data_IF_804783336211
#
_entry.id   IF_804783336211
#
_cell.length_a   1.000
_cell.length_b   1.000
_cell.length_c   1.000
_cell.angle_alpha   90.00
_cell.angle_beta   90.00
_cell.angle_gamma   90.00
#
_symmetry.space_group_name_H-M   'P 1'
#
loop_
_entity.id
_entity.type
_entity.pdbx_description
1 polymer ?
#
# COMPACT_ATOMS: atom_id res chain seq x y z
N UNK A 1 17.24 -33.94 25.97
CA UNK A 1 17.19 -34.87 26.93
C UNK A 1 15.94 -34.63 27.42
N UNK A 2 14.66 -35.40 26.58
CA UNK A 2 13.59 -35.57 27.96
C UNK A 2 13.08 -37.42 27.60
N UNK A 3 12.72 -37.61 28.96
CA UNK A 3 12.54 -39.01 29.02
C UNK A 3 11.18 -39.50 28.82
N UNK A 4 10.78 -40.21 27.58
CA UNK A 4 9.08 -40.60 27.56
C UNK A 4 9.50 -42.30 28.13
N UNK A 5 8.37 -41.85 29.06
CA UNK A 5 8.07 -43.87 29.80
C UNK A 5 6.83 -44.22 29.05
N UNK A 6 6.91 -45.58 28.48
CA UNK A 6 5.97 -46.28 28.01
C UNK A 6 5.59 -47.24 29.22
N UNK A 7 4.37 -46.58 29.03
CA UNK A 7 3.27 -46.75 30.43
C UNK A 7 1.92 -47.74 30.06
N UNK A 8 2.30 -48.98 29.47
CA UNK A 8 1.41 -49.91 29.38
C UNK A 8 -0.19 -50.11 29.80
N UNK A 9 -0.89 -50.10 29.91
CA UNK A 9 -2.21 -49.97 30.54
C UNK A 9 -3.75 -50.47 30.00
N UNK A 10 -4.02 -51.32 29.61
CA UNK A 10 -5.31 -52.38 29.26
C UNK A 10 -5.74 -52.42 30.04
N UNK A 11 -7.23 -51.58 29.73
CA UNK A 11 -8.12 -51.50 30.28
C UNK A 11 -9.54 -52.24 29.87
N UNK A 12 -9.88 -52.94 30.47
CA UNK A 12 -11.52 -53.86 29.80
C UNK A 12 -12.65 -53.26 29.11
N UNK A 13 -13.04 -53.10 27.86
CA UNK A 13 -14.11 -52.04 27.42
C UNK A 13 -15.19 -52.78 28.90
N UNK A 14 -16.03 -51.92 29.05
CA UNK A 14 -17.44 -51.69 29.43
C UNK A 14 -18.24 -52.52 28.89
N UNK A 15 -19.05 -53.85 29.55
CA UNK A 15 -19.99 -54.15 28.76
C UNK A 15 -20.94 -52.98 29.20
N UNK A 16 -21.88 -52.91 27.70
CA UNK A 16 -23.11 -51.83 28.68
C UNK A 16 -24.08 -52.80 27.95
N UNK A 17 -25.01 -52.43 29.54
CA UNK A 17 -26.25 -53.26 29.62
C UNK A 17 -27.03 -52.48 28.53
N UNK A 18 -27.54 -53.60 27.36
CA UNK A 18 -28.76 -52.64 26.83
C UNK A 18 -29.91 -53.01 27.41
N UNK A 19 -30.35 -52.29 28.15
CA UNK A 19 -31.90 -51.80 28.73
C UNK A 19 -32.84 -51.21 27.65
N UNK A 20 -33.54 -52.65 27.22
CA UNK A 20 -34.37 -52.27 25.96
C UNK A 20 -35.52 -51.37 27.29
N UNK A 21 -35.82 -50.29 26.45
CA UNK A 21 -36.97 -49.67 26.81
C UNK A 21 -38.49 -50.38 27.45
N UNK A 22 -39.23 -50.00 28.88
CA UNK A 22 -40.23 -51.23 28.61
C UNK A 22 -41.74 -49.88 28.33
N UNK A 23 -42.87 -50.37 28.06
CA UNK A 23 -43.74 -49.69 27.75
C UNK A 23 -44.42 -48.70 28.93
N UNK A 24 -44.44 -47.42 28.83
CA UNK A 24 -45.76 -46.70 30.13
C UNK A 24 -46.96 -47.79 30.37
N UNK A 25 -47.82 -48.47 28.96
CA UNK A 25 -49.19 -48.19 29.44
C UNK A 25 -48.97 -49.74 29.59
N UNK A 26 -48.20 -50.51 29.38
CA UNK A 26 -48.12 -51.85 29.47
C UNK A 26 -47.11 -52.79 30.68
N UNK A 27 -47.15 -52.41 31.66
CA UNK A 27 -46.70 -52.82 32.42
C UNK A 27 -45.44 -54.43 32.09
N UNK A 28 -44.13 -54.18 32.49
CA UNK A 28 -43.88 -55.67 31.77
C UNK A 28 -43.31 -55.95 30.46
N UNK A 29 -44.22 -55.29 29.92
CA UNK A 29 -44.10 -55.22 28.17
C UNK A 29 -42.55 -54.14 27.70
N UNK A 30 -41.86 -55.20 27.01
CA UNK A 30 -41.06 -54.64 26.33
C UNK A 30 -41.23 -53.58 24.66
N UNK A 31 -40.87 -52.64 24.94
CA UNK A 31 -40.91 -52.01 23.28
C UNK A 31 -39.43 -52.57 22.34
N UNK A 32 -40.68 -53.28 21.46
CA UNK A 32 -39.96 -54.23 20.62
C UNK A 32 -40.21 -53.82 18.62
N UNK A 33 -41.15 -53.64 18.61
CA UNK A 33 -41.96 -52.88 17.55
C UNK A 33 -42.07 -51.54 17.29
N UNK A 34 -41.98 -51.35 15.68
CA UNK A 34 -42.06 -49.97 15.68
C UNK A 34 -43.23 -49.63 15.11
N UNK A 35 -43.93 -48.77 15.00
CA UNK A 35 -45.42 -48.51 14.40
C UNK A 35 -44.82 -47.55 13.34
N UNK A 36 -44.96 -48.26 12.61
CA UNK A 36 -44.45 -46.97 10.53
C UNK A 36 -45.54 -45.83 10.35
N UNK A 37 -46.66 -46.52 10.91
CA UNK A 37 -47.78 -45.23 10.52
C UNK A 37 -48.05 -43.89 11.64
N UNK A 38 -47.35 -44.31 13.04
CA UNK A 38 -47.08 -43.29 13.37
C UNK A 38 -45.69 -42.70 14.20
N UNK A 39 -44.79 -43.62 13.12
CA UNK A 39 -43.67 -42.96 13.30
C UNK A 39 -43.00 -43.68 14.67
N UNK A 40 -43.59 -43.97 15.13
CA UNK A 40 -42.76 -44.02 16.97
C UNK A 40 -42.69 -46.02 17.57
N UNK A 41 -41.71 -46.03 18.40
CA UNK A 41 -41.88 -47.41 18.64
C UNK A 41 -42.34 -47.91 19.54
N UNK A 42 -43.07 -48.90 20.29
CA UNK A 42 -44.24 -49.85 20.59
C UNK A 42 -43.92 -50.77 21.02
N UNK A 43 -44.75 -51.34 22.02
CA UNK A 43 -44.95 -52.71 22.17
C UNK A 43 -46.35 -53.77 21.20
N UNK A 44 -46.25 -54.82 22.24
CA UNK A 44 -46.76 -55.94 21.30
C UNK A 44 -48.30 -56.13 22.08
N UNK A 45 -48.74 -55.91 23.05
CA UNK A 45 -49.95 -55.43 23.58
C UNK A 45 -50.15 -54.17 23.19
N UNK A 46 -50.09 -52.80 22.75
CA UNK A 46 -50.27 -51.61 22.39
C UNK A 46 -50.63 -51.98 20.72
N UNK A 47 -49.62 -53.20 20.02
CA UNK A 47 -50.39 -53.44 18.74
C UNK A 47 -51.73 -54.34 18.72
N UNK A 48 -51.77 -54.96 19.92
CA UNK A 48 -52.80 -56.19 19.62
C UNK A 48 -54.22 -55.64 19.99
N UNK A 49 -53.81 -54.85 20.91
CA UNK A 49 -55.19 -54.53 21.49
C UNK A 49 -55.44 -52.90 22.17
N UNK A 50 -54.00 -51.94 21.97
CA UNK A 50 -54.09 -50.93 22.47
C UNK A 50 -54.44 -50.02 21.12
N UNK A 51 -53.59 -48.82 21.38
CA UNK A 51 -53.52 -47.69 20.37
C UNK A 51 -53.52 -48.10 18.66
N UNK A 52 -52.44 -48.97 18.60
CA UNK A 52 -51.79 -49.22 17.28
C UNK A 52 -52.48 -50.62 16.88
N UNK A 53 -53.73 -50.87 17.36
CA UNK A 53 -54.44 -52.22 16.35
C UNK A 53 -54.14 -51.86 15.45
N UNK A 54 -54.80 -50.96 14.10
CA UNK A 54 -54.76 -51.10 13.19
C UNK A 54 -53.58 -50.21 12.29
N UNK A 55 -52.48 -50.13 12.70
CA UNK A 55 -51.43 -49.69 12.71
C UNK A 55 -50.53 -50.64 11.70
N UNK A 56 -49.74 -50.10 10.72
CA UNK A 56 -48.69 -51.13 10.19
C UNK A 56 -47.85 -50.91 11.00
N UNK A 57 -46.86 -52.34 10.92
CA UNK A 57 -45.43 -52.48 12.11
C UNK A 57 -44.68 -53.40 11.58
N UNK A 58 -43.58 -52.75 12.04
CA UNK A 58 -42.51 -53.15 11.84
C UNK A 58 -41.30 -53.43 12.83
N UNK A 59 -40.50 -54.63 12.66
CA UNK A 59 -39.29 -55.18 14.16
C UNK A 59 -38.49 -53.65 13.98
N UNK A 60 -38.18 -53.54 15.10
CA UNK A 60 -37.74 -52.51 15.70
C UNK A 60 -36.30 -52.29 14.95
N UNK A 61 -35.55 -53.45 14.93
CA UNK A 61 -34.24 -53.85 14.26
C UNK A 61 -34.28 -53.26 13.28
N UNK A 62 -35.09 -53.74 12.59
CA UNK A 62 -35.17 -53.36 11.27
C UNK A 62 -35.15 -52.27 10.46
N UNK A 63 -36.27 -51.35 11.14
CA UNK A 63 -36.46 -49.91 11.13
C UNK A 63 -35.03 -49.14 11.91
N UNK A 64 -34.48 -49.54 13.20
CA UNK A 64 -33.57 -48.93 13.79
C UNK A 64 -32.12 -48.69 12.57
N UNK A 65 -31.65 -50.27 12.03
CA UNK A 65 -30.98 -50.26 11.14
C UNK A 65 -31.11 -49.34 9.95
N UNK A 66 -32.39 -49.19 9.04
CA UNK A 66 -32.52 -48.48 8.44
C UNK A 66 -32.39 -46.73 8.53
N UNK A 67 -32.77 -46.61 9.92
CA UNK A 67 -32.82 -45.17 10.46
C UNK A 67 -31.48 -44.51 10.44
N UNK A 68 -30.32 -45.59 11.00
CA UNK A 68 -29.16 -45.36 11.58
C UNK A 68 -28.21 -45.41 9.83
N UNK A 69 -29.04 -45.91 8.75
CA UNK A 69 -28.44 -46.14 7.76
C UNK A 69 -28.77 -44.62 7.41
N UNK A 70 -30.06 -43.77 7.03
CA UNK A 70 -30.41 -43.16 6.71
C UNK A 70 -29.79 -41.79 7.21
N UNK A 71 -29.86 -42.08 8.25
CA UNK A 71 -28.77 -40.83 9.23
C UNK A 71 -27.54 -40.52 8.76
N UNK A 72 -26.77 -41.58 8.81
CA UNK A 72 -25.47 -41.90 8.61
C UNK A 72 -25.05 -41.25 6.87
N UNK A 73 -26.06 -41.75 6.01
CA UNK A 73 -25.96 -40.90 4.60
C UNK A 73 -26.15 -39.45 4.44
N UNK A 74 -26.85 -39.11 5.43
CA UNK A 74 -27.68 -37.38 5.57
C UNK A 74 -26.46 -37.01 6.11
N UNK A 75 -25.42 -37.35 7.17
CA UNK A 75 -24.81 -36.64 7.53
C UNK A 75 -23.06 -36.83 6.68
N UNK A 76 -23.31 -37.78 6.17
CA UNK A 76 -21.95 -37.85 4.69
C UNK A 76 -22.67 -36.81 3.73
N UNK A 77 -23.39 -36.85 3.09
CA UNK A 77 -23.70 -35.72 2.54
C UNK A 77 -23.58 -34.13 3.03
N UNK A 78 -24.04 -34.17 4.41
CA UNK A 78 -23.42 -32.73 4.64
C UNK A 78 -22.44 -32.53 4.77
N UNK A 79 -21.57 -33.29 5.21
CA UNK A 79 -19.95 -33.27 5.07
C UNK A 79 -19.26 -32.72 4.05
N UNK A 80 -19.88 -33.01 3.26
CA UNK A 80 -19.60 -33.08 2.37
C UNK A 80 -19.59 -31.98 1.07
N UNK A 81 -21.28 -31.66 1.67
CA UNK A 81 -21.49 -29.78 1.43
C UNK A 81 -20.72 -29.15 1.72
N UNK A 82 -20.33 -29.17 3.27
CA UNK A 82 -19.91 -28.83 4.67
C UNK A 82 -18.23 -28.12 3.56
N UNK A 83 -17.73 -29.25 3.34
CA UNK A 83 -16.17 -29.15 2.25
C UNK A 83 -16.78 -28.25 1.38
N UNK A 84 -17.39 -28.61 0.48
CA UNK A 84 -17.24 -27.66 -0.66
C UNK A 84 -17.77 -26.39 -0.22
N UNK A 85 -18.60 -25.63 0.55
CA UNK A 85 -18.90 -24.64 1.19
C UNK A 85 -17.50 -23.67 1.58
N UNK A 86 -16.60 -24.49 2.44
CA UNK A 86 -15.17 -24.21 2.67
C UNK A 86 -14.36 -24.04 1.57
N UNK A 87 -14.25 -24.76 0.98
CA UNK A 87 -13.42 -24.51 -0.47
C UNK A 87 -13.45 -23.03 -1.01
N UNK A 88 -15.15 -22.89 -1.43
CA UNK A 88 -15.77 -21.41 -1.74
C UNK A 88 -15.22 -20.72 -0.68
N UNK A 89 -15.39 -20.13 0.71
CA UNK A 89 -15.04 -19.78 1.08
C UNK A 89 -13.07 -19.32 1.19
N UNK A 90 -12.28 -20.22 1.36
CA UNK A 90 -11.17 -20.04 0.66
C UNK A 90 -10.88 -19.36 -0.55
N UNK A 91 -11.44 -19.49 -1.45
CA UNK A 91 -11.17 -19.04 -2.73
C UNK A 91 -12.09 -17.63 -2.87
N UNK A 92 -12.93 -16.94 -2.03
CA UNK A 92 -13.27 -16.26 -1.72
C UNK A 92 -12.13 -15.03 -1.03
N UNK A 93 -11.91 -15.86 0.06
CA UNK A 93 -10.45 -14.91 0.85
C UNK A 93 -9.28 -14.84 0.12
N UNK A 94 -9.38 -15.97 -0.82
CA UNK A 94 -7.80 -15.36 -1.65
C UNK A 94 -8.48 -14.74 -2.68
N UNK A 95 -9.09 -14.12 -3.26
CA UNK A 95 -9.69 -13.15 -4.54
C UNK A 95 -9.81 -11.94 -3.70
N UNK A 96 -10.20 -11.69 -2.20
CA UNK A 96 -10.22 -10.78 -1.49
C UNK A 96 -8.65 -10.00 -1.12
N UNK A 97 -7.51 -11.01 -1.15
CA UNK A 97 -6.12 -10.75 -0.84
C UNK A 97 -5.34 -10.33 -1.97
N UNK A 98 -5.98 -10.82 -3.41
CA UNK A 98 -5.59 -10.48 -5.07
C UNK A 98 -6.19 -9.03 -4.97
N UNK A 99 -7.53 -8.96 -4.95
CA UNK A 99 -7.84 -7.77 -5.31
C UNK A 99 -6.87 -6.43 -4.29
N UNK A 100 -6.72 -6.80 -2.97
CA UNK A 100 -6.02 -5.80 -2.07
C UNK A 100 -4.62 -5.52 -3.01
N UNK A 101 -3.77 -6.73 -2.95
CA UNK A 101 -2.89 -6.54 -3.37
C UNK A 101 -2.48 -5.92 -4.98
N UNK A 102 -3.68 -6.40 -5.87
CA UNK A 102 -3.63 -5.78 -6.99
C UNK A 102 -3.73 -4.07 -6.98
N UNK A 103 -4.71 -3.66 -6.00
CA UNK A 103 -4.79 -2.14 -5.82
C UNK A 103 -3.98 -1.62 -5.37
N UNK A 104 -2.55 -2.00 -4.09
CA UNK A 104 -1.83 -1.52 -3.64
C UNK A 104 -0.80 -1.64 -4.67
N UNK A 105 -0.73 -2.60 -5.75
CA UNK A 105 0.34 -2.44 -6.81
C UNK A 105 0.03 -1.51 -7.99
N UNK A 106 -1.67 -1.05 -8.11
CA UNK A 106 -1.47 0.11 -9.14
C UNK A 106 -1.19 1.15 -8.32
N UNK A 107 -1.83 1.67 -7.20
CA UNK A 107 -1.25 2.74 -6.36
C UNK A 107 0.05 3.00 -6.37
N UNK A 108 0.99 2.01 -6.21
CA UNK A 108 2.90 2.21 -6.27
C UNK A 108 3.25 2.54 -7.64
N UNK A 109 2.51 2.09 -8.60
CA UNK A 109 2.74 2.51 -9.85
C UNK A 109 2.86 4.21 -10.36
N UNK A 110 1.75 4.25 -9.74
CA UNK A 110 0.75 5.83 -9.70
C UNK A 110 1.96 6.78 -9.34
N UNK A 111 2.83 6.32 -7.77
CA UNK A 111 3.67 7.20 -7.11
C UNK A 111 4.47 7.39 -7.79
N UNK A 112 5.23 6.09 -8.44
CA UNK A 112 6.54 6.20 -9.00
C UNK A 112 6.69 6.91 -10.40
N UNK A 113 5.49 7.08 -10.81
CA UNK A 113 5.26 7.45 -12.05
C UNK A 113 5.18 9.54 -11.90
N UNK A 114 4.15 9.79 -10.44
CA UNK A 114 4.53 11.07 -10.20
C UNK A 114 5.98 11.25 -10.04
N UNK A 115 6.56 10.30 -9.24
CA UNK A 115 7.90 10.82 -8.72
C UNK A 115 9.06 10.78 -9.80
N UNK A 116 8.68 10.60 -10.57
CA UNK A 116 9.75 10.71 -11.90
C UNK A 116 9.45 11.91 -12.01
N UNK A 117 7.85 12.53 -12.54
CA UNK A 117 7.57 13.88 -13.60
C UNK A 117 8.03 14.97 -12.19
N UNK A 118 8.32 14.51 -10.66
CA UNK A 118 8.52 15.33 -9.99
C UNK A 118 10.32 15.29 -10.05
N UNK A 119 10.79 14.56 -10.65
CA UNK A 119 12.37 14.11 -10.83
C UNK A 119 12.85 15.42 -11.88
N UNK A 120 11.98 15.58 -12.97
CA UNK A 120 12.08 16.15 -14.12
C UNK A 120 11.92 17.77 -14.53
N UNK A 121 10.98 17.93 -13.43
CA UNK A 121 10.43 19.34 -13.09
C UNK A 121 11.80 19.98 -12.14
N UNK A 122 12.49 19.06 -10.91
CA UNK A 122 13.42 19.92 -10.29
C UNK A 122 14.86 19.50 -10.71
N UNK A 123 15.11 18.80 -12.28
CA UNK A 123 16.18 18.88 -12.70
C UNK A 123 15.93 20.51 -14.07
N UNK A 124 14.81 20.56 -13.89
CA UNK A 124 14.53 21.77 -15.02
C UNK A 124 14.78 23.00 -14.61
N UNK A 125 14.28 23.33 -12.58
CA UNK A 125 14.45 23.93 -11.94
C UNK A 125 15.66 24.32 -11.31
N UNK A 126 16.68 22.84 -11.28
CA UNK A 126 18.47 23.37 -10.99
C UNK A 126 19.01 23.67 -12.19
N UNK A 127 18.66 23.23 -13.20
CA UNK A 127 19.25 23.68 -14.84
C UNK A 127 19.33 25.74 -14.23
N UNK A 128 17.90 25.60 -14.44
CA UNK A 128 17.38 27.62 -14.62
C UNK A 128 17.99 28.39 -13.24
N UNK A 129 18.24 27.64 -12.41
CA UNK A 129 18.85 27.99 -10.97
C UNK A 129 20.25 28.37 -11.81
N UNK A 130 21.10 27.46 -12.07
CA UNK A 130 22.34 27.37 -12.47
C UNK A 130 23.11 28.18 -13.59
N UNK A 131 22.42 28.74 -14.50
CA UNK A 131 22.30 30.18 -15.08
C UNK A 131 22.38 31.00 -14.39
N UNK A 132 20.98 31.28 -13.69
CA UNK A 132 21.30 32.86 -12.29
C UNK A 132 22.53 32.69 -11.56
N UNK A 133 23.33 31.40 -11.53
CA UNK A 133 24.17 31.20 -10.79
C UNK A 133 25.50 32.14 -11.05
N UNK A 134 25.29 31.19 -12.03
CA UNK A 134 26.79 31.75 -12.96
C UNK A 134 26.85 32.99 -13.57
N UNK A 135 26.01 33.68 -14.07
CA UNK A 135 25.89 35.21 -14.18
C UNK A 135 26.10 35.71 -13.00
N UNK A 136 25.51 35.71 -12.20
CA UNK A 136 25.99 36.14 -10.37
C UNK A 136 27.32 36.35 -10.20
N UNK A 137 28.04 34.96 -10.41
CA UNK A 137 29.19 34.29 -10.07
C UNK A 137 30.33 35.21 -10.54
N UNK A 138 29.36 35.62 -12.22
CA UNK A 138 30.84 36.45 -13.03
C UNK A 138 31.08 37.75 -12.64
N UNK A 139 29.75 38.28 -12.93
CA UNK A 139 29.34 39.80 -12.53
C UNK A 139 30.32 39.98 -11.11
N UNK A 140 29.83 39.25 -10.15
CA UNK A 140 30.46 39.26 -8.40
C UNK A 140 32.09 39.33 -8.67
N UNK A 141 32.88 38.16 -9.15
CA UNK A 141 34.19 38.19 -9.73
C UNK A 141 34.70 39.15 -10.23
N UNK A 142 33.90 39.50 -11.49
CA UNK A 142 34.21 41.13 -12.13
C UNK A 142 34.30 42.10 -11.33
N UNK A 143 33.40 42.42 -10.85
CA UNK A 143 33.53 43.70 -9.42
C UNK A 143 34.60 43.53 -8.60
N UNK A 144 34.51 42.08 -8.17
CA UNK A 144 35.99 41.69 -7.07
C UNK A 144 37.01 42.15 -7.66
N UNK A 145 37.69 41.78 -8.52
CA UNK A 145 38.89 42.32 -9.37
C UNK A 145 38.82 43.20 -9.62
N UNK A 146 37.95 44.08 -9.64
CA UNK A 146 38.10 45.52 -10.12
C UNK A 146 38.78 46.29 -9.16
N UNK A 147 37.19 45.73 -8.01
CA UNK A 147 37.98 46.68 -6.36
C UNK A 147 39.16 46.32 -6.28
N UNK A 148 39.81 45.25 -6.38
CA UNK A 148 41.54 44.32 -6.25
C UNK A 148 42.18 45.51 -6.75
N UNK A 149 41.74 45.53 -8.01
CA UNK A 149 42.55 46.81 -8.92
C UNK A 149 42.84 48.35 -8.39
N UNK A 150 41.61 48.43 -8.12
CA UNK A 150 41.56 50.03 -7.50
C UNK A 150 42.09 50.23 -6.22
N UNK A 151 41.99 48.98 -5.34
CA UNK A 151 43.09 49.12 -4.19
C UNK A 151 44.54 49.00 -4.22
N UNK A 152 44.75 48.55 -5.22
CA UNK A 152 46.62 48.14 -5.56
C UNK A 152 47.09 49.68 -5.98
N UNK A 153 46.14 49.93 -7.05
CA UNK A 153 46.28 51.44 -7.88
C UNK A 153 46.24 52.38 -6.29
N UNK A 154 45.50 52.48 -5.62
CA UNK A 154 45.51 53.26 -4.61
C UNK A 154 46.76 53.15 -3.36
N UNK A 155 47.06 51.86 -2.88
CA UNK A 155 48.07 51.67 -2.34
C UNK A 155 49.47 52.45 -2.86
N UNK A 156 49.80 51.88 -4.42
CA UNK A 156 50.98 52.91 -5.29
C UNK A 156 50.85 54.27 -5.56
N UNK A 157 49.62 54.70 -4.99
CA UNK A 157 49.61 56.20 -5.24
C UNK A 157 49.91 56.60 -3.75
N UNK A 158 49.51 55.74 -2.73
CA UNK A 158 49.73 56.47 -0.93
C UNK A 158 51.39 56.37 -0.85
N UNK A 159 51.60 55.03 -1.16
CA UNK A 159 53.33 55.46 -1.29
C UNK A 159 54.05 56.21 -2.37
N UNK A 160 53.90 56.64 -3.17
CA UNK A 160 54.17 57.67 -3.85
C UNK A 160 54.07 59.49 -3.46
N UNK A 161 52.86 59.51 -2.85
CA UNK A 161 52.82 60.56 -1.74
C UNK A 161 53.48 60.94 -0.26
N UNK A 162 53.86 59.50 -0.17
CA UNK A 162 54.52 59.36 1.20
C UNK A 162 55.96 60.15 0.79
N UNK A 163 56.24 58.97 -0.33
CA UNK A 163 57.63 59.41 -0.85
C UNK A 163 57.77 61.20 -1.25
N UNK A 164 56.73 61.71 -1.89
CA UNK A 164 56.49 63.25 -1.73
C UNK A 164 57.26 63.72 -0.75
N UNK A 165 56.05 63.26 0.27
CA UNK A 165 56.65 64.07 1.66
C UNK A 165 57.89 64.45 2.33
N UNK A 166 58.16 63.00 2.09
CA UNK A 166 59.73 62.39 2.81
C UNK A 166 60.62 63.24 1.93
N UNK A 167 60.34 63.51 0.39
CA UNK A 167 61.69 64.58 -0.82
C UNK A 167 61.09 65.68 0.15
N UNK A 168 59.85 66.26 0.33
CA UNK A 168 60.09 67.73 1.22
C UNK A 168 60.69 68.08 2.42
N UNK A 169 60.89 66.80 2.65
CA UNK A 169 62.08 66.80 3.93
C UNK A 169 63.64 67.01 3.77
N UNK A 170 63.99 66.86 2.40
CA UNK A 170 65.38 66.91 2.17
C UNK A 170 66.16 68.16 2.11
N UNK A 171 67.20 68.21 2.70
CA UNK A 171 67.93 69.54 3.31
C UNK A 171 68.70 70.10 2.09
N UNK A 172 69.39 68.69 1.40
CA UNK A 172 70.05 68.97 0.55
C UNK A 172 70.17 69.06 -0.41
N UNK A 173 69.94 70.73 -0.98
CA UNK A 173 69.40 71.29 -2.50
C UNK A 173 69.46 70.25 -3.41
N UNK A 174 71.27 69.87 -3.80
CA UNK A 174 71.51 68.82 -4.92
C UNK A 174 70.38 68.01 -5.25
N UNK A 175 70.38 67.11 -3.78
CA UNK A 175 69.76 65.75 -4.23
C UNK A 175 68.26 65.80 -4.18
N UNK A 176 67.72 67.25 -3.46
CA UNK A 176 66.29 67.57 -3.57
C UNK A 176 65.69 67.81 -5.50
N UNK A 177 66.65 68.80 -5.90
CA UNK A 177 66.24 69.09 -7.43
C UNK A 177 66.60 67.49 -8.26
N UNK A 178 67.79 66.72 -7.49
CA UNK A 178 67.61 65.45 -8.77
C UNK A 178 66.40 64.51 -8.15
N UNK A 179 65.76 64.32 -7.28
CA UNK A 179 64.78 63.38 -6.86
C UNK A 179 63.37 64.24 -7.71
N UNK A 180 63.51 65.34 -7.55
CA UNK A 180 62.02 66.27 -7.79
C UNK A 180 61.39 66.05 -9.26
N UNK A 181 62.02 66.04 -9.83
CA UNK A 181 61.43 65.90 -11.41
C UNK A 181 61.39 64.74 -11.95
N UNK A 182 62.11 63.38 -11.74
CA UNK A 182 61.59 61.72 -11.59
C UNK A 182 59.87 61.76 -10.57
N UNK A 183 59.95 62.24 -9.56
CA UNK A 183 58.87 62.09 -8.32
C UNK A 183 57.75 62.84 -9.11
N UNK A 184 58.02 63.93 -9.16
CA UNK A 184 56.65 64.48 -10.07
C UNK A 184 56.09 63.76 -11.45
N UNK A 185 56.80 63.17 -11.99
CA UNK A 185 56.24 62.18 -13.17
C UNK A 185 56.04 60.90 -12.29
N UNK A 186 56.54 60.35 -11.30
CA UNK A 186 55.56 59.34 -10.49
C UNK A 186 54.04 59.79 -10.04
N UNK A 187 54.17 61.00 -9.42
CA UNK A 187 52.54 61.62 -9.03
C UNK A 187 51.85 61.79 -9.92
N UNK A 188 52.33 62.24 -11.34
CA UNK A 188 51.43 62.21 -12.43
C UNK A 188 50.76 60.97 -13.32
N UNK A 189 51.80 60.05 -13.37
CA UNK A 189 51.13 58.82 -13.55
C UNK A 189 50.26 58.15 -12.46
N UNK A 190 50.77 58.63 -10.96
CA UNK A 190 50.06 57.61 -9.96
C UNK A 190 48.90 58.60 -9.59
N UNK A 191 48.47 59.75 -10.29
CA UNK A 191 46.49 60.72 -10.27
C UNK A 191 46.01 60.13 -11.13
N UNK A 192 46.58 59.14 -12.31
CA UNK A 192 45.95 58.86 -13.77
C UNK A 192 45.15 57.58 -13.54
N UNK A 193 43.78 57.49 -13.17
CA UNK A 193 43.26 56.56 -13.39
C UNK A 193 42.64 55.56 -14.62
N UNK A 194 43.44 56.32 -15.65
CA UNK A 194 42.54 55.75 -17.10
C UNK A 194 43.20 54.75 -17.59
N UNK A 195 43.85 53.79 -16.71
CA UNK A 195 44.05 52.74 -17.20
C UNK A 195 43.39 51.20 -16.45
N UNK A 196 42.51 52.03 -15.64
CA UNK A 196 41.42 51.50 -14.31
C UNK A 196 40.41 50.82 -15.55
N UNK A 197 39.33 49.93 -15.11
CA UNK A 197 38.49 49.58 -15.82
C UNK A 197 37.34 50.60 -15.03
N UNK A 198 36.19 50.78 -15.87
CA UNK A 198 34.93 51.64 -15.34
C UNK A 198 33.52 50.16 -15.30
N UNK A 199 33.16 50.46 -14.23
CA UNK A 199 31.62 49.65 -14.27
C UNK A 199 30.74 50.60 -15.00
N UNK A 200 29.98 49.74 -15.79
CA UNK A 200 28.48 50.10 -16.54
C UNK A 200 27.42 50.39 -15.38
N UNK A 201 26.92 51.49 -15.76
CA UNK A 201 25.83 51.63 -14.93
C UNK A 201 24.44 50.78 -15.13
N UNK A 202 23.90 49.51 -13.62
CA UNK A 202 23.28 48.83 -14.20
C UNK A 202 23.71 47.35 -14.50
N UNK A 203 25.28 47.18 -14.19
CA UNK A 203 26.24 46.24 -14.65
C UNK A 203 25.24 44.71 -13.15
N UNK A 204 24.64 45.47 -12.35
CA UNK A 204 24.33 44.88 -11.42
C UNK A 204 22.81 44.22 -11.65
N UNK A 205 22.42 44.62 -12.36
CA UNK A 205 20.78 44.15 -12.80
C UNK A 205 20.60 42.81 -13.74
N UNK A 206 19.82 42.03 -12.57
CA UNK A 206 19.84 40.79 -12.97
C UNK A 206 17.91 40.36 -13.33
N UNK A 207 17.14 41.79 -13.80
CA UNK A 207 15.73 41.09 -13.93
C UNK A 207 15.45 40.97 -14.87
N UNK A 208 16.50 40.72 -15.99
CA UNK A 208 15.99 40.20 -17.49
C UNK A 208 15.62 38.34 -17.64
N UNK A 209 15.60 37.84 -16.35
CA UNK A 209 15.25 36.29 -15.88
C UNK A 209 14.10 36.37 -15.86
N UNK A 210 13.20 35.86 -16.55
CA UNK A 210 11.41 35.18 -16.12
C UNK A 210 11.48 34.43 -16.38
N UNK A 211 10.01 33.88 -15.94
CA UNK A 211 9.80 32.41 -16.18
C UNK A 211 8.33 32.11 -16.00
N UNK A 212 7.88 31.58 -16.97
CA UNK A 212 6.28 31.52 -17.25
C UNK A 212 5.93 30.01 -17.69
N UNK A 213 5.20 30.04 -16.34
CA UNK A 213 4.41 28.13 -16.61
C UNK A 213 3.40 27.90 -16.92
N UNK A 214 2.72 28.78 -17.45
CA UNK A 214 1.23 28.65 -18.23
C UNK A 214 0.92 27.41 -19.06
N UNK A 215 1.53 27.02 -19.56
CA UNK A 215 1.38 25.72 -21.02
C UNK A 215 1.52 24.47 -20.05
N UNK A 216 2.54 24.84 -19.18
CA UNK A 216 2.77 23.48 -18.21
C UNK A 216 2.18 22.92 -17.50
N UNK A 217 1.72 24.45 -16.98
CA UNK A 217 0.58 23.78 -15.69
C UNK A 217 -0.76 23.33 -16.18
N UNK A 218 -0.99 23.80 -17.73
CA UNK A 218 -2.48 23.26 -18.39
C UNK A 218 -2.04 21.92 -18.75
N UNK A 219 -0.81 21.36 -19.09
CA UNK A 219 -0.57 20.22 -18.90
C UNK A 219 -0.21 19.18 -18.24
N UNK A 220 -0.37 19.43 -17.11
CA UNK A 220 -0.41 19.06 -15.35
C UNK A 220 -1.66 18.69 -15.29
N UNK A 221 -2.42 19.90 -15.17
CA UNK A 221 -3.99 19.44 -15.19
C UNK A 221 -4.75 18.75 -16.34
N UNK A 222 -4.04 18.20 -16.97
CA UNK A 222 -4.62 17.50 -18.13
C UNK A 222 -4.47 15.97 -17.69
N UNK A 223 -3.68 15.88 -16.41
CA UNK A 223 -3.06 14.55 -16.38
C UNK A 223 -4.70 13.61 -16.37
N UNK A 224 -4.17 12.45 -16.53
CA UNK A 224 -5.55 11.58 -16.31
C UNK A 224 -5.11 9.98 -16.35
N UNK A 225 -6.15 9.30 -15.65
CA UNK A 225 -5.79 7.90 -16.16
C UNK A 225 -6.25 7.33 -16.85
N UNK A 226 -5.70 6.45 -17.54
CA UNK A 226 -5.95 6.16 -18.89
C UNK A 226 -6.71 4.57 -18.18
N UNK A 227 -7.65 4.25 -17.95
CA UNK A 227 -8.58 3.39 -18.16
C UNK A 227 -8.90 2.23 -19.18
N UNK A 228 -7.84 1.58 -19.29
CA UNK A 228 -8.12 0.75 -20.64
C UNK A 228 -9.34 0.00 -19.88
N UNK A 229 -10.60 -0.08 -20.58
CA UNK A 229 -11.41 -0.73 -20.51
C UNK A 229 -11.59 -2.21 -21.77
N UNK A 230 -10.20 -3.00 -21.70
CA UNK A 230 -10.07 -3.87 -22.41
C UNK A 230 -10.45 -5.57 -21.82
N UNK A 231 -10.08 -5.46 -20.44
CA UNK A 231 -10.39 -5.95 -19.56
C UNK A 231 -11.66 -6.03 -18.94
N UNK A 232 -12.75 -6.03 -18.95
CA UNK A 232 -13.81 -5.87 -18.36
C UNK A 232 -13.76 -6.14 -16.68
N UNK A 233 -14.08 -5.00 -15.93
CA UNK A 233 -14.48 -5.45 -14.29
C UNK A 233 -15.23 -6.99 -14.42
N UNK A 234 -14.48 -7.40 -13.94
CA UNK A 234 -15.08 -9.13 -13.83
C UNK A 234 -16.38 -8.50 -12.84
N UNK A 235 -17.89 -8.93 -13.11
CA UNK A 235 -18.61 -8.62 -12.22
C UNK A 235 -18.72 -9.67 -11.23
N UNK A 236 -19.17 -9.49 -10.13
CA UNK A 236 -19.57 -10.95 -9.15
C UNK A 236 -20.90 -11.20 -10.19
N UNK A 237 -20.45 -12.31 -10.66
CA UNK A 237 -21.97 -13.24 -10.95
C UNK A 237 -22.72 -13.81 -9.80
N UNK A 238 -23.56 -13.19 -9.39
CA UNK A 238 -24.54 -13.86 -8.77
C UNK A 238 -25.82 -14.72 -9.37
N UNK A 239 -25.54 -15.93 -9.46
CA UNK A 239 -26.56 -17.26 -9.93
C UNK A 239 -27.09 -17.54 -8.48
N UNK A 240 -28.06 -17.46 -8.29
CA UNK A 240 -28.60 -18.64 -7.09
C UNK A 240 -28.87 -19.78 -7.60
N UNK A 241 -27.90 -21.04 -7.34
CA UNK A 241 -28.02 -21.94 -7.67
C UNK A 241 -29.64 -22.50 -6.51
N UNK A 242 -30.30 -22.63 -7.22
CA UNK A 242 -31.64 -24.08 -7.16
C UNK A 242 -31.24 -24.51 -6.00
N UNK A 243 -31.11 -24.81 -4.59
CA UNK A 243 -31.61 -25.89 -3.27
C UNK A 243 -32.59 -26.51 -4.04
N UNK A 244 -32.74 -27.58 -5.08
CA UNK A 244 -33.75 -28.21 -4.90
C UNK A 244 -33.98 -29.33 -3.64
N UNK A 245 -34.81 -28.83 -3.34
CA UNK A 245 -35.97 -29.38 -1.98
C UNK A 245 -36.61 -30.42 -2.61
N UNK A 246 -36.24 -31.53 -2.79
CA UNK A 246 -37.48 -33.11 -3.47
C UNK A 246 -38.35 -32.93 -2.26
N UNK A 247 -39.08 -32.48 -1.80
CA UNK A 247 -40.93 -32.92 -1.35
C UNK A 247 -41.78 -33.37 -2.21
N UNK A 248 -41.44 -34.86 -1.85
CA UNK A 248 -42.18 -35.74 -2.79
C UNK A 248 -43.74 -35.71 -2.10
N UNK A 249 -44.52 -35.26 -2.89
CA UNK A 249 -45.97 -35.18 -2.22
C UNK A 249 -46.25 -36.72 -2.76
N UNK A 250 -47.58 -37.37 -2.06
CA UNK A 250 -47.86 -38.89 -2.59
C UNK A 250 -49.52 -37.85 -2.03
N UNK A 251 -50.36 -37.87 -3.09
CA UNK A 251 -51.81 -37.49 -2.81
C UNK A 251 -52.46 -38.77 -3.51
N UNK A 252 -53.20 -39.40 -2.86
CA UNK A 252 -54.05 -40.49 -3.74
C UNK A 252 -55.21 -40.91 -2.72
N UNK A 253 -56.18 -41.21 -2.42
CA UNK A 253 -57.66 -40.69 -3.15
C UNK A 253 -59.06 -40.75 -2.50
N UNK A 254 -59.25 -39.91 -2.02
CA UNK A 254 -60.95 -40.10 -1.59
C UNK A 254 -62.09 -40.38 -2.16
N UNK A 255 -62.60 -41.68 -2.42
CA UNK A 255 -63.88 -42.13 -2.79
C UNK A 255 -64.84 -42.63 -1.82
N UNK A 256 -66.01 -42.32 -1.91
CA UNK A 256 -67.40 -42.88 -1.40
C UNK A 256 -67.11 -43.90 -0.48
#
# INVERSE_FOLDING_TARGET
MFKQESNSSSKPAPERKEETPMCDVHEGEKINIYCVTHGVPTCSMCKVFGAHKDCEVEPISSIYQTKKTELSDGIAMMVGSNDRMQGIISQLEEACRAIEENGRRQKTLVCEKFDHLYSVLEEKKREMSQVVTAEQEEKADYIRSLTRKYKDHLEESCKTVEMGIQTMEESEMALFLQNTKPLLKKIADASSTAHLDKVERGYENMDHYSVVFNKEAKALRSINFIQDCVYGRPRPTSSPQQMNSSSGLVKSSAST
#
